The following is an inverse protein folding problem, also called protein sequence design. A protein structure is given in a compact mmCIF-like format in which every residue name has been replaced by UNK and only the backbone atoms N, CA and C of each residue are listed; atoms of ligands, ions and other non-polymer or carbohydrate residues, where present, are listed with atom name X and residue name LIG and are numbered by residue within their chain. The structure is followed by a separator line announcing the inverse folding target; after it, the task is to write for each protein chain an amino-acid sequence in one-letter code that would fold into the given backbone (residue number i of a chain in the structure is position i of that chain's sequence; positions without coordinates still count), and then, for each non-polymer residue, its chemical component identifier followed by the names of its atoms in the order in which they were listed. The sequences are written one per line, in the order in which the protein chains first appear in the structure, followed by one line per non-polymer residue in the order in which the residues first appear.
data_IF_172071298837
#
_entry.id   IF_172071298837
#
_cell.length_a   1.000
_cell.length_b   1.000
_cell.length_c   1.000
_cell.angle_alpha   90.00
_cell.angle_beta   90.00
_cell.angle_gamma   90.00
#
_symmetry.space_group_name_H-M   'P 1'
#
loop_
_entity.id
_entity.type
_entity.pdbx_description
1 polymer ?
#
# COMPACT_ATOMS: atom_id res chain seq x y z
N UNK A 1 -28.22 47.02 -28.10
CA UNK A 1 -28.07 45.67 -28.57
C UNK A 1 -26.91 45.97 -28.37
N UNK A 2 -26.17 45.11 -27.30
CA UNK A 2 -26.81 44.18 -26.44
C UNK A 2 -26.17 42.61 -27.31
N UNK A 3 -25.30 42.32 -26.70
CA UNK A 3 -25.14 40.57 -26.84
C UNK A 3 -23.81 40.59 -25.63
N UNK A 4 -24.10 40.00 -24.61
CA UNK A 4 -23.04 39.70 -23.51
C UNK A 4 -22.41 38.40 -23.69
N UNK A 5 -20.94 38.49 -24.27
CA UNK A 5 -20.64 36.88 -24.33
C UNK A 5 -19.71 36.34 -22.75
N UNK A 6 -20.88 35.47 -21.69
CA UNK A 6 -20.36 34.87 -20.64
C UNK A 6 -19.56 34.12 -20.92
N UNK A 7 -18.83 34.30 -20.25
CA UNK A 7 -17.77 33.34 -20.06
C UNK A 7 -18.44 31.83 -19.25
N UNK A 8 -18.18 30.79 -19.87
CA UNK A 8 -18.36 29.61 -18.97
C UNK A 8 -17.57 28.96 -18.22
N UNK A 9 -17.14 29.37 -16.84
CA UNK A 9 -15.73 28.59 -16.15
C UNK A 9 -16.98 27.55 -15.20
N UNK A 10 -17.04 25.84 -16.79
CA UNK A 10 -17.07 25.28 -15.97
C UNK A 10 -15.71 24.04 -14.68
N UNK A 11 -16.27 24.87 -13.89
CA UNK A 11 -15.30 24.42 -12.62
C UNK A 11 -16.55 22.88 -12.47
N UNK A 12 -15.92 21.66 -12.69
CA UNK A 12 -15.89 20.42 -12.73
C UNK A 12 -14.72 20.53 -10.87
N UNK A 13 -15.47 20.56 -9.51
CA UNK A 13 -14.71 19.97 -8.95
C UNK A 13 -15.27 18.57 -8.79
N UNK A 14 -14.30 17.63 -9.38
CA UNK A 14 -14.37 16.09 -8.92
C UNK A 14 -14.03 16.08 -7.99
N UNK A 15 -14.30 15.93 -6.66
CA UNK A 15 -14.21 16.09 -5.65
C UNK A 15 -13.95 14.20 -5.19
N UNK A 16 -13.32 13.57 -5.69
CA UNK A 16 -12.51 12.54 -5.04
C UNK A 16 -11.97 12.81 -3.59
N UNK A 17 -13.11 12.69 -3.00
CA UNK A 17 -13.05 12.02 -1.43
C UNK A 17 -12.79 10.97 -1.49
N UNK A 18 -11.72 10.59 -1.33
CA UNK A 18 -11.11 9.48 -1.08
C UNK A 18 -11.23 8.99 0.53
N UNK A 19 -12.74 8.32 1.15
CA UNK A 19 -12.72 7.82 1.71
C UNK A 19 -12.08 7.06 2.29
N UNK A 20 -10.75 6.94 2.51
CA UNK A 20 -10.11 6.16 3.66
C UNK A 20 -10.69 5.67 3.97
N UNK A 21 -11.36 4.34 4.44
CA UNK A 21 -11.93 3.99 5.22
C UNK A 21 -10.40 3.15 5.62
N UNK A 22 -9.83 3.82 6.74
CA UNK A 22 -8.76 3.48 8.18
C UNK A 22 -8.93 1.84 8.07
N UNK A 23 -8.50 1.04 7.76
CA UNK A 23 -8.33 -0.29 8.14
C UNK A 23 -7.90 -0.78 9.52
N UNK A 24 -8.40 -0.69 10.39
CA UNK A 24 -8.17 -1.57 11.48
C UNK A 24 -6.97 -2.53 11.53
N UNK A 25 -5.92 -2.49 12.01
CA UNK A 25 -4.96 -3.63 11.75
C UNK A 25 -5.63 -4.46 13.11
N UNK A 26 -5.28 -6.04 13.17
CA UNK A 26 -5.22 -6.91 14.22
C UNK A 26 -4.28 -7.24 14.70
N UNK A 27 -4.37 -7.17 16.19
CA UNK A 27 -3.01 -7.63 17.19
C UNK A 27 -2.52 -8.74 16.09
N UNK A 28 -0.91 -8.54 16.55
CA UNK A 28 -0.35 -8.87 15.35
C UNK A 28 0.20 -10.41 16.62
N UNK A 29 0.05 -11.64 16.32
CA UNK A 29 0.18 -12.94 16.94
C UNK A 29 1.30 -13.72 16.21
N UNK A 30 2.52 -13.52 16.98
CA UNK A 30 3.54 -14.32 16.65
C UNK A 30 2.94 -15.48 16.66
N UNK A 31 3.75 -16.53 14.88
CA UNK A 31 2.72 -17.58 14.96
C UNK A 31 3.40 -18.96 15.16
N UNK A 32 3.99 -18.84 16.74
CA UNK A 32 4.33 -19.67 17.83
C UNK A 32 3.54 -20.31 18.96
N UNK A 33 2.82 -19.43 19.08
CA UNK A 33 2.23 -19.86 20.49
C UNK A 33 0.68 -20.88 20.56
N UNK A 34 0.40 -21.03 19.52
CA UNK A 34 -0.94 -22.15 19.33
C UNK A 34 -0.33 -23.84 19.46
N UNK A 35 0.53 -24.12 19.41
CA UNK A 35 1.01 -25.22 19.96
C UNK A 35 0.85 -26.01 21.11
N UNK A 36 0.51 -25.84 22.07
CA UNK A 36 0.44 -26.14 23.85
C UNK A 36 -1.00 -25.96 24.43
N UNK A 37 -2.12 -26.30 23.91
CA UNK A 37 -3.19 -26.82 24.50
C UNK A 37 -4.35 -28.38 23.97
N UNK A 38 -3.38 -29.24 24.21
CA UNK A 38 -4.55 -30.50 24.71
C UNK A 38 -3.09 -30.88 24.72
N UNK A 39 -2.65 -31.94 26.01
CA UNK A 39 -2.73 -33.36 26.87
C UNK A 39 -3.00 -33.62 27.92
N UNK A 40 -3.90 -34.33 28.45
CA UNK A 40 -4.06 -34.86 29.62
C UNK A 40 -3.60 -34.79 30.89
N UNK A 41 -4.83 -35.19 31.79
CA UNK A 41 -4.32 -35.71 33.35
C UNK A 41 -5.96 -36.51 33.57
N UNK A 42 -5.63 -37.85 33.70
CA UNK A 42 -6.20 -38.67 33.64
C UNK A 42 -5.71 -39.38 35.43
N UNK A 43 -6.52 -39.27 36.33
CA UNK A 43 -6.35 -39.79 37.41
C UNK A 43 -5.50 -41.17 37.77
N UNK A 44 -4.62 -41.44 38.74
CA UNK A 44 -4.13 -42.63 39.04
C UNK A 44 -3.53 -42.55 40.20
N UNK A 45 -3.75 -42.64 41.21
CA UNK A 45 -3.29 -42.78 42.87
C UNK A 45 -2.19 -43.68 42.43
N UNK A 46 -1.38 -43.74 42.85
CA UNK A 46 -0.74 -44.70 44.01
C UNK A 46 0.59 -44.44 44.83
N UNK A 47 0.83 -44.89 46.16
CA UNK A 47 1.66 -44.01 47.10
C UNK A 47 3.14 -44.93 47.18
N UNK A 48 3.70 -44.29 48.26
CA UNK A 48 4.67 -44.92 49.10
C UNK A 48 6.17 -44.33 48.52
N UNK A 49 6.66 -43.81 49.57
CA UNK A 49 8.06 -43.78 50.16
C UNK A 49 9.91 -43.10 49.58
N UNK A 50 10.49 -42.38 49.98
CA UNK A 50 11.66 -42.50 51.10
C UNK A 50 12.84 -42.02 50.54
N UNK A 51 14.01 -41.51 51.59
CA UNK A 51 15.09 -41.21 50.96
C UNK A 51 15.19 -39.70 50.97
N UNK A 52 16.20 -38.43 52.24
CA UNK A 52 17.00 -38.40 53.03
C UNK A 52 18.20 -38.16 52.45
N UNK A 53 18.91 -37.12 52.24
CA UNK A 53 19.39 -36.28 53.59
C UNK A 53 20.09 -35.24 52.95
N UNK A 54 20.50 -34.03 54.18
CA UNK A 54 21.27 -33.15 54.13
C UNK A 54 22.12 -32.04 53.37
N UNK A 55 22.48 -31.28 53.52
CA UNK A 55 22.42 -30.04 54.70
C UNK A 55 23.53 -28.62 54.37
N UNK A 56 22.47 -27.89 54.67
CA UNK A 56 22.82 -26.46 55.84
C UNK A 56 23.67 -25.41 55.50
N UNK A 57 24.04 -24.35 55.77
CA UNK A 57 23.18 -23.96 56.07
C UNK A 57 23.18 -21.86 56.44
N UNK A 58 22.06 -21.30 56.62
CA UNK A 58 22.95 -19.97 57.31
C UNK A 58 21.82 -19.02 57.88
N UNK A 59 21.33 -19.01 58.76
CA UNK A 59 19.91 -18.10 60.11
C UNK A 59 19.81 -16.68 59.96
N UNK A 60 18.57 -16.07 59.94
CA UNK A 60 17.97 -15.08 60.94
C UNK A 60 16.79 -15.00 61.05
N UNK A 61 16.09 -15.31 61.46
CA UNK A 61 15.09 -15.05 62.81
C UNK A 61 14.16 -13.96 63.44
N UNK A 62 13.18 -14.60 63.39
CA UNK A 62 12.37 -13.77 64.14
C UNK A 62 10.94 -12.10 64.01
N UNK A 63 10.01 -12.47 64.12
CA UNK A 63 9.15 -12.95 65.37
C UNK A 63 7.68 -12.71 65.21
N UNK A 64 7.44 -13.29 65.87
CA UNK A 64 5.84 -13.96 66.26
C UNK A 64 4.54 -13.27 66.25
N UNK A 65 3.62 -13.75 66.16
CA UNK A 65 2.37 -13.97 66.61
C UNK A 65 1.21 -12.94 66.82
N UNK A 66 -0.18 -13.18 66.36
CA UNK A 66 -0.80 -14.36 67.59
C UNK A 66 -2.23 -13.82 66.41
N UNK A 67 -3.04 -14.71 66.91
CA UNK A 67 -4.25 -15.04 66.32
C UNK A 67 -5.61 -14.49 67.17
N UNK A 68 -6.72 -14.91 67.01
CA UNK A 68 -8.51 -15.21 65.98
C UNK A 68 -9.41 -14.25 66.51
N UNK A 69 -10.41 -13.69 66.05
CA UNK A 69 -11.49 -13.69 66.63
C UNK A 69 -12.85 -14.04 65.57
N UNK A 70 -13.57 -15.02 65.65
CA UNK A 70 -14.85 -15.66 64.97
C UNK A 70 -16.17 -15.12 65.78
N UNK A 71 -16.99 -14.70 65.07
CA UNK A 71 -18.56 -14.84 65.23
C UNK A 71 -19.51 -14.81 64.76
N UNK A 72 -19.97 -15.86 64.47
CA UNK A 72 -21.34 -16.12 64.30
C UNK A 72 -22.62 -16.27 65.66
N UNK A 73 -23.57 -16.64 65.51
CA UNK A 73 -24.88 -16.25 64.03
C UNK A 73 -26.47 -15.65 64.49
N UNK A 74 -27.11 -15.16 63.71
CA UNK A 74 -28.42 -15.60 64.19
C UNK A 74 -29.36 -15.59 63.31
N UNK A 75 -30.41 -16.86 63.55
CA UNK A 75 -32.11 -16.98 62.85
C UNK A 75 -32.42 -16.40 62.06
N UNK A 76 -32.87 -17.22 60.84
CA UNK A 76 -34.12 -18.20 60.38
C UNK A 76 -35.34 -17.35 60.47
N UNK A 77 -35.71 -17.59 59.51
CA UNK A 77 -37.13 -17.23 59.10
C UNK A 77 -37.64 -17.68 57.77
N UNK A 78 -38.37 -19.40 57.61
CA UNK A 78 -38.85 -19.79 56.72
C UNK A 78 -40.01 -19.61 56.00
N UNK A 79 -40.50 -19.32 54.75
CA UNK A 79 -41.64 -19.47 53.66
C UNK A 79 -41.14 -19.68 52.41
N UNK A 80 -41.63 -20.70 51.82
CA UNK A 80 -42.45 -21.60 50.88
C UNK A 80 -41.67 -20.91 49.43
N UNK A 81 -41.14 -22.06 48.90
CA UNK A 81 -41.19 -22.63 47.40
C UNK A 81 -42.38 -21.61 46.51
N UNK A 82 -42.06 -21.02 45.27
CA UNK A 82 -42.62 -21.09 44.51
C UNK A 82 -41.76 -20.97 43.12
N UNK A 83 -42.09 -22.16 42.44
CA UNK A 83 -41.01 -22.32 41.09
C UNK A 83 -41.19 -21.34 40.16
N UNK A 84 -40.12 -20.58 39.55
CA UNK A 84 -40.12 -20.07 38.20
C UNK A 84 -38.99 -20.52 37.34
N UNK A 85 -39.20 -21.44 36.25
CA UNK A 85 -37.82 -21.54 35.36
C UNK A 85 -37.34 -20.68 34.81
N UNK A 86 -36.09 -19.97 34.83
CA UNK A 86 -35.14 -19.70 33.01
C UNK A 86 -34.13 -19.85 32.84
N UNK A 87 -33.86 -21.07 32.19
CA UNK A 87 -32.79 -20.48 30.73
C UNK A 87 -30.81 -20.85 32.32
N UNK A 88 -30.82 -21.94 32.02
CA UNK A 88 -29.78 -22.39 31.50
C UNK A 88 -29.54 -21.66 29.94
N UNK A 89 -28.30 -20.71 29.77
CA UNK A 89 -27.70 -20.14 28.51
C UNK A 89 -26.55 -21.69 28.08
N UNK A 90 -27.22 -22.76 27.66
CA UNK A 90 -26.42 -23.32 26.66
C UNK A 90 -25.40 -22.70 26.02
N UNK A 91 -24.22 -23.00 26.59
CA UNK A 91 -23.26 -22.52 25.83
C UNK A 91 -23.15 -23.63 24.55
N UNK A 92 -22.93 -22.99 23.58
CA UNK A 92 -22.46 -24.10 22.20
C UNK A 92 -21.25 -24.48 21.95
N UNK A 93 -20.72 -25.46 22.59
CA UNK A 93 -19.41 -26.24 22.47
C UNK A 93 -19.37 -26.48 21.27
N UNK A 94 -19.10 -25.67 20.47
CA UNK A 94 -19.00 -26.35 18.97
C UNK A 94 -17.58 -26.22 18.82
N UNK A 95 -17.08 -27.34 18.53
CA UNK A 95 -15.46 -27.47 18.15
C UNK A 95 -14.83 -26.93 16.89
N UNK A 96 -13.99 -26.51 16.65
CA UNK A 96 -13.62 -25.85 15.32
C UNK A 96 -12.85 -26.84 14.61
N UNK A 97 -14.06 -27.20 13.26
CA UNK A 97 -14.17 -27.82 12.04
C UNK A 97 -12.83 -27.58 11.39
N UNK A 98 -12.64 -26.48 10.78
CA UNK A 98 -11.62 -26.31 9.98
C UNK A 98 -11.02 -24.69 10.28
N UNK A 99 -9.82 -23.94 10.15
CA UNK A 99 -9.61 -22.76 9.48
C UNK A 99 -8.89 -22.73 8.40
N UNK A 100 -9.20 -21.98 7.34
CA UNK A 100 -8.59 -21.31 6.33
C UNK A 100 -7.68 -19.72 6.32
N UNK A 101 -7.01 -20.07 6.28
CA UNK A 101 -5.79 -19.03 5.73
C UNK A 101 -6.29 -18.02 4.84
N UNK A 102 -6.52 -16.47 4.83
CA UNK A 102 -7.28 -15.60 3.87
C UNK A 102 -5.60 -14.52 4.32
N UNK A 103 -6.19 -13.40 3.34
CA UNK A 103 -5.30 -12.32 3.80
C UNK A 103 -6.31 -11.21 2.82
N UNK A 104 -6.97 -10.26 3.75
CA UNK A 104 -7.21 -9.08 3.04
C UNK A 104 -9.17 -8.36 4.34
N UNK A 105 -9.60 -7.83 4.34
CA UNK A 105 -10.39 -6.82 4.43
C UNK A 105 -11.80 -7.55 4.83
N UNK A 106 -12.25 -7.70 5.96
CA UNK A 106 -13.33 -7.80 6.46
C UNK A 106 -14.04 -6.58 6.79
N UNK A 107 -15.37 -5.85 6.21
CA UNK A 107 -15.99 -4.71 6.11
C UNK A 107 -18.00 -5.53 7.06
N UNK A 108 -17.66 -4.42 7.90
CA UNK A 108 -19.31 -5.33 8.86
C UNK A 108 -19.83 -3.93 8.05
N UNK A 109 -21.52 -4.95 7.32
CA UNK A 109 -22.49 -4.16 6.40
C UNK A 109 -23.38 -3.83 7.50
N UNK A 110 -23.39 -3.86 9.00
CA UNK A 110 -24.54 -3.50 9.41
C UNK A 110 -24.54 -2.28 10.03
N UNK A 111 -25.91 -1.18 10.11
CA UNK A 111 -26.13 0.30 10.65
C UNK A 111 -25.66 0.15 12.09
N UNK A 112 -25.66 -1.02 12.36
CA UNK A 112 -25.55 -0.63 14.59
C UNK A 112 -24.01 -1.81 14.51
N UNK A 113 -23.71 -1.58 15.81
CA UNK A 113 -22.41 -2.40 15.96
C UNK A 113 -22.75 -3.71 15.95
N UNK A 114 -21.78 -4.92 16.04
CA UNK A 114 -22.11 -6.23 15.73
C UNK A 114 -20.93 -6.84 16.58
N UNK A 115 -21.57 -7.95 17.73
CA UNK A 115 -20.50 -8.74 18.69
C UNK A 115 -19.55 -9.26 18.20
N UNK A 116 -18.23 -9.42 18.62
CA UNK A 116 -17.35 -10.26 18.73
C UNK A 116 -17.99 -11.34 19.28
N UNK A 117 -16.70 -12.81 18.23
CA UNK A 117 -16.80 -13.92 19.25
C UNK A 117 -15.94 -14.59 19.45
N UNK A 118 -15.50 -15.33 20.39
CA UNK A 118 -13.96 -16.16 20.54
C UNK A 118 -13.97 -17.42 19.85
N UNK A 119 -12.99 -18.09 19.26
CA UNK A 119 -12.73 -19.08 18.36
C UNK A 119 -13.66 -20.24 18.95
N UNK A 120 -14.32 -20.73 20.31
CA UNK A 120 -15.66 -21.72 20.49
C UNK A 120 -16.99 -20.85 19.65
N UNK A 121 -17.27 -19.85 19.16
CA UNK A 121 -17.96 -19.12 18.85
C UNK A 121 -19.04 -18.60 19.48
N UNK A 122 -18.49 -18.47 21.31
CA UNK A 122 -19.25 -18.04 21.97
C UNK A 122 -18.96 -16.30 22.22
N UNK A 123 -19.73 -15.34 22.45
CA UNK A 123 -20.13 -14.04 22.21
C UNK A 123 -19.37 -13.54 23.00
N UNK A 124 -18.35 -12.37 23.18
CA UNK A 124 -17.62 -11.80 23.47
C UNK A 124 -18.56 -10.06 23.80
N UNK A 125 -18.76 -10.21 25.24
CA UNK A 125 -19.71 -9.01 25.72
C UNK A 125 -19.36 -7.85 26.31
N UNK A 126 -18.47 -7.53 26.15
CA UNK A 126 -17.51 -5.95 26.28
C UNK A 126 -17.40 -5.61 25.73
N UNK A 127 -17.26 -6.18 24.23
CA UNK A 127 -16.77 -5.13 23.08
C UNK A 127 -17.31 -5.51 21.34
N UNK A 128 -17.50 -5.18 20.63
CA UNK A 128 -18.30 -5.24 19.34
C UNK A 128 -17.79 -3.98 18.46
N UNK A 129 -18.03 -4.22 17.15
CA UNK A 129 -17.47 -3.78 16.12
C UNK A 129 -18.33 -2.59 15.53
N UNK A 130 -18.36 -1.30 14.79
CA UNK A 130 -18.89 -0.19 14.88
C UNK A 130 -18.99 -0.68 13.43
N UNK A 131 -20.49 -0.02 13.08
CA UNK A 131 -21.14 -0.42 11.97
C UNK A 131 -20.11 0.53 10.49
N UNK A 132 -19.83 -0.04 9.54
CA UNK A 132 -19.39 0.29 8.25
C UNK A 132 -17.60 0.52 8.44
N UNK A 133 -17.22 -0.53 9.87
CA UNK A 133 -15.99 -0.55 10.19
C UNK A 133 -15.19 -1.56 9.28
N UNK A 134 -13.70 -1.41 8.66
CA UNK A 134 -12.74 -2.36 8.15
C UNK A 134 -11.64 -2.81 8.89
N UNK A 135 -11.65 -3.85 9.10
CA UNK A 135 -10.78 -4.95 9.44
C UNK A 135 -10.05 -5.38 9.07
N UNK A 136 -9.08 -5.86 9.26
CA UNK A 136 -7.61 -6.64 8.68
C UNK A 136 -8.02 -8.14 8.82
N UNK A 137 -8.28 -8.89 7.99
CA UNK A 137 -8.77 -10.65 8.43
C UNK A 137 -7.63 -11.26 7.67
N UNK A 138 -6.41 -12.21 8.53
CA UNK A 138 -6.05 -13.07 7.93
C UNK A 138 -6.62 -14.87 7.95
N UNK A 139 -7.77 -15.00 8.76
CA UNK A 139 -8.21 -16.21 9.23
C UNK A 139 -10.09 -16.56 8.94
N UNK A 140 -10.11 -17.69 8.17
CA UNK A 140 -11.68 -17.59 7.86
C UNK A 140 -11.59 -19.07 8.57
N UNK A 141 -12.71 -18.90 9.88
CA UNK A 141 -12.34 -19.55 10.86
C UNK A 141 -13.82 -20.07 10.57
N UNK A 142 -14.08 -21.76 10.94
CA UNK A 142 -15.69 -22.70 10.54
C UNK A 142 -15.95 -23.39 11.89
N UNK A 143 -16.93 -23.16 12.37
CA UNK A 143 -16.98 -24.06 13.24
C UNK A 143 -17.89 -25.85 12.07
N UNK A 144 -17.91 -26.16 13.54
CA UNK A 144 -18.49 -27.61 13.40
C UNK A 144 -19.82 -27.76 13.14
N UNK A 145 -20.82 -26.82 13.48
CA UNK A 145 -21.84 -26.56 13.71
C UNK A 145 -22.82 -25.72 11.96
N UNK A 146 -21.40 -25.51 11.25
CA UNK A 146 -21.07 -24.85 10.16
C UNK A 146 -21.50 -22.71 9.94
N UNK A 147 -21.07 -22.55 11.02
CA UNK A 147 -21.14 -21.01 11.52
C UNK A 147 -19.58 -20.68 10.94
N UNK A 148 -19.49 -19.69 10.15
CA UNK A 148 -18.15 -18.76 10.01
C UNK A 148 -17.77 -17.41 10.41
N UNK A 149 -16.59 -17.47 10.47
CA UNK A 149 -16.02 -16.26 11.06
C UNK A 149 -14.78 -16.00 10.81
N UNK A 150 -14.50 -14.37 10.67
CA UNK A 150 -13.66 -13.77 10.23
C UNK A 150 -12.68 -13.20 11.53
N UNK A 151 -11.34 -14.10 11.35
CA UNK A 151 -10.45 -12.85 12.57
C UNK A 151 -10.35 -11.69 12.34
N UNK A 152 -10.40 -10.76 13.79
CA UNK A 152 -10.28 -9.42 13.24
C UNK A 152 -9.56 -9.00 14.23
N UNK A 153 -9.02 -9.76 15.82
CA UNK A 153 -7.92 -9.55 16.40
C UNK A 153 -7.57 -10.64 17.12
N UNK A 154 -6.71 -10.55 17.88
CA UNK A 154 -6.35 -12.13 18.93
C UNK A 154 -6.98 -12.43 19.93
N UNK A 155 -7.86 -13.64 19.53
CA UNK A 155 -8.86 -14.25 19.91
C UNK A 155 -10.21 -13.79 19.65
N UNK A 156 -10.04 -12.99 18.84
CA UNK A 156 -11.35 -12.34 18.53
C UNK A 156 -11.86 -12.60 16.94
N UNK A 157 -13.51 -12.89 16.50
CA UNK A 157 -14.06 -13.09 15.32
C UNK A 157 -15.41 -12.49 15.33
N UNK A 158 -15.53 -11.91 13.79
CA UNK A 158 -16.58 -11.88 13.57
C UNK A 158 -17.23 -12.03 12.72
N UNK A 159 -18.33 -12.65 12.69
CA UNK A 159 -19.77 -13.61 11.90
C UNK A 159 -19.31 -13.26 10.49
N UNK A 160 -19.48 -13.84 9.72
CA UNK A 160 -19.08 -13.82 8.58
C UNK A 160 -20.46 -13.50 8.07
N UNK A 161 -21.19 -13.41 8.35
CA UNK A 161 -22.93 -13.30 7.78
C UNK A 161 -23.71 -11.39 8.05
N UNK A 162 -22.06 -10.95 9.03
CA UNK A 162 -22.70 -9.62 9.21
C UNK A 162 -21.90 -8.63 8.47
N UNK A 163 -20.87 -9.48 7.38
CA UNK A 163 -19.86 -8.28 7.19
C UNK A 163 -19.82 -8.77 5.55
N UNK A 164 -18.88 -8.19 4.53
CA UNK A 164 -18.35 -8.59 3.34
C UNK A 164 -16.63 -9.05 3.10
N UNK A 165 -16.41 -9.79 2.99
CA UNK A 165 -14.68 -9.69 2.45
C UNK A 165 -14.62 -9.57 1.12
N UNK A 166 -13.34 -8.78 1.50
CA UNK A 166 -12.29 -8.43 0.23
C UNK A 166 -11.00 -8.80 0.39
N UNK A 167 -10.68 -9.59 -0.85
CA UNK A 167 -9.24 -10.06 -0.80
C UNK A 167 -7.88 -9.01 -0.81
N UNK A 168 -6.84 -8.95 -0.59
CA UNK A 168 -6.03 -7.79 -0.72
C UNK A 168 -5.54 -8.50 -1.88
N UNK A 169 -5.54 -9.52 -2.32
CA UNK A 169 -4.89 -9.78 -3.64
C UNK A 169 -5.96 -10.12 -4.52
N UNK A 170 -6.09 -9.88 -5.52
CA UNK A 170 -7.05 -9.72 -6.89
C UNK A 170 -6.59 -9.95 -8.32
N UNK A 171 -7.32 -10.58 -9.21
CA UNK A 171 -6.89 -11.18 -10.20
C UNK A 171 -6.52 -9.64 -11.10
N UNK A 172 -5.30 -10.42 -11.68
CA UNK A 172 -4.59 -9.12 -12.53
C UNK A 172 -4.20 -9.80 -13.76
N UNK A 173 -4.04 -9.04 -15.46
CA UNK A 173 -3.09 -9.27 -16.07
C UNK A 173 -2.38 -8.25 -16.97
N UNK A 174 -1.28 -8.60 -17.22
CA UNK A 174 -0.14 -8.07 -17.84
C UNK A 174 1.25 -8.40 -17.42
N UNK A 175 2.05 -7.58 -18.41
CA UNK A 175 3.65 -7.53 -18.33
C UNK A 175 4.62 -6.76 -17.62
N UNK A 176 5.06 -7.10 -16.06
CA UNK A 176 5.58 -6.42 -14.79
C UNK A 176 6.82 -6.28 -15.78
N UNK A 177 7.32 -4.88 -16.02
CA UNK A 177 8.38 -4.72 -16.54
C UNK A 177 9.31 -3.75 -15.90
N UNK A 178 11.21 -4.32 -15.63
CA UNK A 178 11.55 -3.44 -14.73
C UNK A 178 12.15 -2.24 -15.27
N UNK A 179 11.68 -1.28 -14.61
CA UNK A 179 12.15 0.05 -15.11
C UNK A 179 12.97 1.19 -14.14
N UNK A 180 13.97 0.21 -13.64
CA UNK A 180 14.79 0.70 -12.83
C UNK A 180 16.47 1.37 -13.86
N UNK A 181 17.26 1.66 -12.83
CA UNK A 181 18.84 2.11 -13.64
C UNK A 181 19.04 1.20 -14.61
N UNK A 182 19.44 1.37 -15.60
CA UNK A 182 20.33 0.60 -16.49
C UNK A 182 21.14 -0.17 -15.93
N UNK A 183 21.61 -1.66 -16.49
CA UNK A 183 22.85 -2.16 -15.96
C UNK A 183 22.51 -2.75 -14.31
N UNK A 184 21.13 -2.35 -13.28
CA UNK A 184 20.96 -2.35 -12.29
C UNK A 184 19.91 -3.60 -12.05
N UNK A 185 19.73 -4.25 -10.67
CA UNK A 185 18.62 -5.16 -10.51
C UNK A 185 17.71 -4.66 -9.70
N UNK A 186 16.62 -5.11 -9.02
CA UNK A 186 15.61 -4.88 -8.28
C UNK A 186 15.42 -6.02 -7.68
N UNK A 187 15.09 -6.13 -5.95
CA UNK A 187 14.95 -7.68 -5.31
C UNK A 187 13.14 -7.90 -5.87
N UNK A 188 13.50 -8.87 -5.74
CA UNK A 188 12.11 -9.59 -5.68
C UNK A 188 11.65 -10.09 -3.81
N UNK A 189 10.14 -10.44 -3.82
CA UNK A 189 10.09 -10.75 -2.82
C UNK A 189 8.78 -11.55 -2.67
N UNK A 190 9.41 -12.67 -1.61
CA UNK A 190 8.27 -13.53 -1.14
C UNK A 190 7.07 -12.77 -0.05
N UNK A 191 5.78 -13.02 -0.29
CA UNK A 191 4.62 -12.37 -0.28
C UNK A 191 4.85 -11.18 -0.11
N UNK A 192 4.16 -9.79 0.17
CA UNK A 192 3.86 -8.49 -0.22
C UNK A 192 3.34 -7.48 0.40
N UNK A 193 3.54 -6.26 0.67
CA UNK A 193 3.52 -5.31 1.43
C UNK A 193 4.28 -5.15 2.78
N UNK A 194 3.68 -4.97 3.80
CA UNK A 194 4.44 -4.89 5.20
C UNK A 194 4.99 -6.19 5.72
N UNK A 195 4.53 -8.12 4.51
CA UNK A 195 4.84 -8.85 4.91
C UNK A 195 5.96 -9.51 4.03
N UNK A 196 6.19 -8.35 3.05
CA UNK A 196 7.36 -9.02 1.84
C UNK A 196 8.66 -9.07 2.50
N UNK A 197 9.23 -10.21 2.18
CA UNK A 197 10.65 -11.12 2.74
C UNK A 197 10.99 -11.29 1.29
N UNK A 198 12.87 -10.28 1.36
CA UNK A 198 13.65 -10.75 0.26
C UNK A 198 14.14 -12.27 0.93
N UNK A 199 14.32 -12.62 -0.54
CA UNK A 199 15.15 -14.37 0.08
C UNK A 199 16.06 -14.35 -0.90
N UNK A 200 16.94 -13.01 -1.09
CA UNK A 200 18.24 -13.18 -2.06
C UNK A 200 17.76 -13.39 -3.90
N UNK A 201 16.52 -13.02 -4.20
CA UNK A 201 16.15 -12.76 -5.63
C UNK A 201 16.30 -11.81 -6.23
N UNK A 202 16.86 -10.89 -7.19
CA UNK A 202 17.15 -9.68 -7.72
C UNK A 202 16.46 -10.25 -9.23
N UNK A 203 15.48 -9.29 -9.89
CA UNK A 203 15.57 -9.02 -11.23
C UNK A 203 16.12 -7.90 -12.01
N UNK A 204 16.93 -7.99 -13.44
CA UNK A 204 17.45 -6.96 -14.24
C UNK A 204 16.28 -6.39 -14.73
N UNK A 205 16.88 -4.88 -14.71
CA UNK A 205 16.45 -3.77 -15.52
C UNK A 205 16.41 -4.46 -17.18
N UNK A 206 15.01 -3.80 -17.38
CA UNK A 206 14.70 -4.57 -18.74
C UNK A 206 14.17 -5.99 -18.64
N UNK A 207 13.92 -6.75 -18.01
CA UNK A 207 13.29 -7.52 -17.70
C UNK A 207 12.16 -7.66 -17.37
N UNK A 208 11.10 -8.54 -18.20
CA UNK A 208 9.51 -8.29 -18.32
C UNK A 208 9.10 -9.59 -17.92
N UNK A 209 7.66 -9.87 -17.12
CA UNK A 209 7.43 -10.54 -16.23
C UNK A 209 5.73 -11.04 -16.06
N UNK A 210 5.24 -11.64 -16.91
CA UNK A 210 4.08 -12.06 -16.51
C UNK A 210 3.08 -11.74 -15.24
N UNK A 211 2.43 -11.05 -14.95
CA UNK A 211 1.65 -10.77 -13.86
C UNK A 211 0.08 -11.85 -13.89
N UNK A 212 -0.32 -12.46 -12.57
CA UNK A 212 -1.30 -13.26 -12.44
C UNK A 212 -2.03 -12.61 -11.64
N UNK A 213 -1.80 -11.61 -10.82
CA UNK A 213 -2.93 -11.27 -9.44
C UNK A 213 -1.72 -9.64 -9.38
N UNK A 214 -2.69 -8.97 -8.37
CA UNK A 214 -2.04 -7.87 -7.84
C UNK A 214 -2.82 -7.92 -6.49
N UNK A 215 -2.08 -6.67 -5.11
CA UNK A 215 -2.35 -6.36 -3.56
C UNK A 215 -1.76 -5.23 -3.99
N UNK A 216 -2.66 -4.25 -3.55
CA UNK A 216 -3.17 -2.84 -3.14
C UNK A 216 -2.52 -2.84 -1.75
N UNK A 217 -1.82 -2.52 -0.95
CA UNK A 217 -1.48 -2.30 0.37
C UNK A 217 -1.14 -0.71 0.69
N UNK A 218 -1.85 0.40 1.25
CA UNK A 218 -1.70 1.12 1.76
C UNK A 218 -1.27 2.62 0.41
N UNK A 219 -2.08 2.20 -0.18
CA UNK A 219 -1.96 2.72 -1.91
C UNK A 219 -0.76 2.78 -3.10
N UNK A 220 -0.28 1.34 -2.46
CA UNK A 220 1.14 0.81 -3.16
C UNK A 220 0.57 -0.11 -3.57
N UNK A 221 0.69 -0.30 -5.46
CA UNK A 221 0.65 -1.72 -5.77
C UNK A 221 1.72 -2.61 -5.63
N UNK A 222 1.37 -4.17 -5.52
CA UNK A 222 2.43 -5.09 -5.67
C UNK A 222 2.15 -6.17 -6.70
N UNK A 223 2.90 -6.45 -7.68
CA UNK A 223 2.55 -7.58 -8.74
C UNK A 223 2.98 -8.39 -8.40
N UNK A 224 2.50 -9.83 -8.79
CA UNK A 224 2.42 -11.51 -8.43
C UNK A 224 3.34 -11.78 -9.51
N UNK A 225 4.43 -12.08 -9.51
CA UNK A 225 5.22 -12.62 -10.86
C UNK A 225 5.34 -14.25 -11.05
N UNK A 226 4.75 -14.73 -9.59
CA UNK A 226 5.10 -15.93 -9.79
C UNK A 226 4.06 -16.41 -9.18
N UNK A 227 4.46 -17.86 -8.23
CA UNK A 227 3.52 -18.87 -7.22
C UNK A 227 3.14 -17.71 -5.73
N UNK A 228 4.45 -17.51 -5.31
CA UNK A 228 4.47 -16.58 -4.11
C UNK A 228 5.43 -15.27 -4.59
N UNK A 229 5.75 -14.76 -5.49
CA UNK A 229 7.09 -13.67 -5.86
C UNK A 229 6.55 -12.70 -6.44
N UNK A 230 6.86 -11.65 -5.58
CA UNK A 230 6.17 -9.99 -5.46
C UNK A 230 7.07 -8.78 -6.15
N UNK A 231 6.68 -8.35 -6.79
CA UNK A 231 7.18 -6.52 -6.58
C UNK A 231 6.84 -5.95 -7.13
N UNK A 232 7.52 -5.03 -5.97
CA UNK A 232 6.57 -3.37 -5.52
C UNK A 232 6.72 -2.48 -7.15
N UNK A 233 5.42 -1.64 -7.22
CA UNK A 233 4.92 -0.88 -8.54
C UNK A 233 6.08 -0.10 -8.57
N UNK A 234 6.91 0.35 -7.36
CA UNK A 234 8.17 1.13 -7.49
C UNK A 234 9.18 1.78 -8.52
N UNK A 235 8.69 0.29 -8.89
CA UNK A 235 10.46 -0.25 -9.79
C UNK A 235 9.74 -0.82 -11.05
N UNK A 236 8.54 -0.74 -11.77
CA UNK A 236 7.85 -1.59 -12.67
C UNK A 236 7.13 -1.01 -13.45
N UNK A 237 7.00 -0.91 -14.63
CA UNK A 237 5.76 -0.59 -15.19
C UNK A 237 4.80 -1.88 -15.64
N UNK A 238 3.66 -2.05 -15.92
CA UNK A 238 2.45 -2.44 -16.69
C UNK A 238 2.80 -2.46 -17.85
N UNK A 239 2.82 -3.11 -18.40
CA UNK A 239 2.60 -3.49 -20.45
C UNK A 239 1.70 -4.38 -20.53
N UNK A 240 0.62 -4.42 -21.39
CA UNK A 240 -0.52 -4.93 -21.89
C UNK A 240 -1.87 -5.21 -20.85
N UNK A 241 -1.39 -4.23 -19.94
CA UNK A 241 -2.44 -3.93 -18.73
C UNK A 241 -3.70 -3.44 -19.07
N UNK A 242 -4.53 -3.44 -17.80
CA UNK A 242 -5.97 -2.61 -18.11
C UNK A 242 -6.16 -1.48 -17.64
N UNK A 243 -6.08 -0.61 -18.69
CA UNK A 243 -6.36 1.17 -18.23
C UNK A 243 -7.41 1.59 -18.68
N UNK A 244 -7.73 2.58 -18.23
CA UNK A 244 -8.41 3.24 -18.29
C UNK A 244 -8.59 4.35 -19.56
N UNK A 245 -9.82 4.62 -20.31
CA UNK A 245 -9.59 4.98 -21.62
C UNK A 245 -9.36 6.68 -21.55
N UNK A 246 -9.51 7.06 -20.24
CA UNK A 246 -9.02 8.25 -19.96
C UNK A 246 -8.76 8.37 -18.38
N UNK A 247 -7.87 9.05 -18.28
CA UNK A 247 -7.31 9.55 -16.89
C UNK A 247 -6.99 11.21 -16.89
N UNK A 248 -6.46 11.66 -15.75
CA UNK A 248 -5.85 12.93 -15.51
C UNK A 248 -5.41 13.23 -14.13
N UNK A 249 -4.46 13.80 -14.28
CA UNK A 249 -3.44 14.35 -12.55
C UNK A 249 -3.79 15.69 -12.33
N UNK A 250 -4.92 16.49 -11.68
CA UNK A 250 -4.72 17.63 -11.40
C UNK A 250 -3.22 17.92 -10.76
N UNK A 251 -3.45 19.55 -10.48
CA UNK A 251 -2.49 20.25 -9.36
C UNK A 251 -0.84 19.73 -9.72
N UNK A 252 -0.42 19.61 -11.10
CA UNK A 252 0.83 19.69 -11.22
C UNK A 252 1.01 20.66 -11.45
N UNK A 253 1.97 21.40 -10.74
CA UNK A 253 2.38 22.49 -11.03
C UNK A 253 2.94 22.83 -12.85
N UNK A 254 2.91 24.34 -13.01
CA UNK A 254 3.12 24.94 -14.31
C UNK A 254 4.00 25.67 -14.04
N UNK A 255 5.72 25.34 -14.18
CA UNK A 255 6.68 26.31 -13.73
C UNK A 255 7.16 26.64 -15.92
N UNK A 256 7.13 27.84 -15.27
CA UNK A 256 8.20 28.42 -17.30
C UNK A 256 9.54 28.53 -16.72
N UNK A 257 10.08 27.70 -17.89
CA UNK A 257 11.84 27.54 -17.43
C UNK A 257 12.27 28.90 -17.92
N UNK A 258 11.98 30.08 -18.49
CA UNK A 258 12.75 31.30 -18.46
C UNK A 258 12.17 32.58 -17.61
N UNK A 259 12.92 33.29 -16.84
CA UNK A 259 13.86 34.18 -18.18
C UNK A 259 15.62 33.16 -17.71
N UNK A 260 15.31 32.14 -16.27
CA UNK A 260 16.49 31.95 -15.42
C UNK A 260 17.17 31.04 -16.09
N UNK A 261 16.20 29.99 -16.86
CA UNK A 261 16.81 28.45 -17.29
C UNK A 261 16.76 28.61 -19.09
N UNK A 262 17.12 29.59 -20.20
CA UNK A 262 16.60 29.43 -21.25
C UNK A 262 16.90 28.31 -21.81
N UNK A 263 17.81 27.20 -21.57
CA UNK A 263 18.09 25.80 -22.27
C UNK A 263 17.78 24.82 -21.24
N UNK A 264 16.51 25.38 -20.18
CA UNK A 264 16.56 24.07 -18.79
C UNK A 264 15.28 23.44 -18.84
N UNK A 265 14.73 23.02 -20.14
CA UNK A 265 13.55 22.91 -20.11
C UNK A 265 13.45 21.12 -19.08
N UNK A 266 14.16 20.17 -19.17
CA UNK A 266 14.06 19.04 -18.72
C UNK A 266 14.23 19.24 -17.42
N UNK A 267 15.14 20.64 -16.70
CA UNK A 267 15.35 19.81 -15.28
C UNK A 267 13.81 21.03 -14.86
N UNK A 268 13.37 21.69 -15.86
CA UNK A 268 12.37 22.23 -15.12
C UNK A 268 11.08 21.63 -15.01
N UNK A 269 11.14 20.59 -16.13
CA UNK A 269 9.90 19.68 -16.00
C UNK A 269 10.17 18.85 -15.02
N UNK A 270 11.29 18.26 -14.61
CA UNK A 270 11.72 17.44 -13.44
C UNK A 270 10.90 17.78 -12.41
N UNK A 271 11.51 19.18 -11.70
CA UNK A 271 10.97 20.20 -11.16
C UNK A 271 9.71 20.06 -11.20
N UNK A 272 8.72 20.04 -12.05
CA UNK A 272 6.94 20.27 -12.01
C UNK A 272 6.46 18.84 -11.36
N UNK A 273 7.59 18.02 -12.00
CA UNK A 273 7.33 16.81 -11.26
C UNK A 273 7.25 16.29 -9.59
N UNK A 274 8.28 17.12 -9.57
CA UNK A 274 9.03 16.57 -8.32
C UNK A 274 8.33 17.79 -6.93
N UNK A 275 8.12 18.31 -7.56
CA UNK A 275 7.07 19.79 -6.50
C UNK A 275 5.56 18.57 -6.80
N UNK A 276 4.66 18.08 -7.60
CA UNK A 276 4.13 17.33 -7.20
C UNK A 276 4.12 16.15 -6.76
N UNK A 277 5.33 15.51 -6.74
CA UNK A 277 5.62 14.44 -5.70
C UNK A 277 5.52 14.99 -4.32
N UNK A 278 5.61 16.11 -3.78
CA UNK A 278 5.80 16.46 -2.41
C UNK A 278 6.63 17.08 -2.28
N UNK A 279 7.97 17.43 -3.10
CA UNK A 279 9.46 17.83 -2.44
C UNK A 279 9.07 19.23 -3.33
N UNK A 280 10.22 19.66 -1.81
CA UNK A 280 10.05 21.13 -1.35
C UNK A 280 11.44 21.66 -2.18
N UNK A 281 11.16 22.40 -3.96
CA UNK A 281 12.47 22.50 -4.04
C UNK A 281 11.38 23.16 -5.73
N UNK A 282 13.02 24.09 -6.15
CA UNK A 282 12.91 25.21 -7.04
C UNK A 282 13.49 25.01 -8.17
N UNK A 283 13.31 25.48 -9.42
CA UNK A 283 14.35 24.75 -10.77
C UNK A 283 15.53 25.54 -10.58
N UNK A 284 15.79 26.57 -9.93
CA UNK A 284 16.98 27.04 -10.14
C UNK A 284 18.25 26.09 -8.96
N UNK A 285 17.21 25.49 -7.71
CA UNK A 285 18.03 24.53 -7.06
C UNK A 285 18.46 23.21 -7.88
N UNK A 286 17.39 22.71 -8.30
CA UNK A 286 17.42 21.35 -9.32
C UNK A 286 18.94 21.58 -10.49
N UNK A 287 18.11 22.80 -11.27
CA UNK A 287 19.72 23.40 -12.41
C UNK A 287 20.93 23.36 -11.26
N UNK A 288 20.80 23.49 -10.26
CA UNK A 288 22.17 23.62 -9.91
C UNK A 288 22.89 21.91 -9.31
N UNK A 289 21.88 20.98 -8.58
CA UNK A 289 22.47 19.72 -8.29
C UNK A 289 22.22 18.98 -9.46
N UNK A 290 21.50 19.02 -10.89
CA UNK A 290 21.84 17.88 -12.07
C UNK A 290 22.92 17.96 -12.69
N UNK A 291 23.37 16.37 -12.15
CA UNK A 291 24.96 16.26 -12.75
C UNK A 291 24.82 16.41 -14.37
N UNK A 292 26.54 16.96 -14.42
CA UNK A 292 27.04 17.56 -15.47
C UNK A 292 27.96 16.41 -16.16
N UNK A 293 27.94 16.14 -17.53
CA UNK A 293 28.79 15.53 -18.74
C UNK A 293 28.93 16.12 -20.04
N UNK A 294 29.61 15.83 -20.93
CA UNK A 294 29.44 15.70 -22.03
C UNK A 294 28.80 15.17 -22.85
N UNK A 295 28.57 14.06 -21.59
CA UNK A 295 27.59 12.45 -22.49
C UNK A 295 26.34 12.82 -21.70
N UNK A 296 25.00 13.24 -22.17
CA UNK A 296 23.64 13.40 -21.48
C UNK A 296 23.48 12.04 -21.28
N UNK A 297 23.85 10.81 -21.13
CA UNK A 297 23.35 9.59 -20.01
C UNK A 297 24.13 9.48 -18.78
N UNK A 298 24.88 10.54 -19.05
CA UNK A 298 25.83 10.94 -17.64
C UNK A 298 25.71 12.51 -16.74
N UNK A 299 25.07 12.75 -17.15
CA UNK A 299 24.74 14.47 -17.06
C UNK A 299 24.09 15.44 -17.99
N UNK A 300 24.36 16.69 -17.78
CA UNK A 300 23.61 17.76 -18.60
C UNK A 300 24.82 18.41 -19.41
N UNK A 301 24.62 18.30 -20.79
CA UNK A 301 25.86 19.12 -21.78
C UNK A 301 25.56 20.47 -21.77
N UNK A 302 27.20 21.22 -20.93
CA UNK A 302 26.75 22.49 -20.86
C UNK A 302 26.22 23.33 -19.79
N UNK A 303 25.56 24.25 -19.83
CA UNK A 303 24.72 25.31 -18.75
C UNK A 303 23.23 25.80 -19.47
N UNK A 304 22.43 25.32 -18.06
CA UNK A 304 21.26 25.57 -18.72
C UNK A 304 20.45 26.57 -18.58
N UNK A 305 21.21 27.84 -18.15
CA UNK A 305 21.18 29.18 -17.81
C UNK A 305 22.08 30.35 -18.82
N UNK A 306 22.82 29.82 -19.92
CA UNK A 306 23.39 30.15 -21.11
C UNK A 306 23.34 29.12 -22.12
N UNK A 307 24.34 30.11 -23.14
CA UNK A 307 24.39 29.47 -24.88
C UNK A 307 25.21 28.25 -24.79
N UNK A 308 25.54 27.87 -23.90
CA UNK A 308 26.27 26.58 -23.67
C UNK A 308 25.56 24.92 -23.70
N UNK A 309 24.02 25.09 -23.12
CA UNK A 309 23.66 24.39 -22.70
C UNK A 309 22.63 23.72 -23.89
N UNK A 310 22.83 22.17 -23.46
CA UNK A 310 22.22 21.13 -24.39
C UNK A 310 21.07 20.27 -24.28
N UNK A 311 21.11 19.61 -23.36
CA UNK A 311 20.30 18.50 -22.74
C UNK A 311 20.80 17.58 -22.07
N UNK A 312 20.08 16.79 -21.05
CA UNK A 312 20.40 15.45 -19.90
C UNK A 312 19.20 14.66 -20.57
N UNK A 313 19.69 13.34 -20.52
CA UNK A 313 18.86 12.23 -20.76
C UNK A 313 18.23 11.51 -19.65
N UNK A 314 17.22 10.59 -19.22
CA UNK A 314 16.81 9.99 -18.15
C UNK A 314 18.02 9.28 -17.23
N UNK A 315 18.59 8.77 -17.45
CA UNK A 315 19.63 7.91 -17.13
C UNK A 315 20.24 8.49 -15.60
N UNK A 316 20.63 9.54 -16.18
CA UNK A 316 21.44 10.41 -15.23
C UNK A 316 21.13 11.37 -14.49
N UNK A 317 19.35 11.71 -14.56
CA UNK A 317 18.47 11.97 -13.67
C UNK A 317 17.96 11.13 -12.54
N UNK A 318 18.34 9.79 -12.90
CA UNK A 318 17.81 8.84 -11.71
C UNK A 318 17.68 9.43 -10.25
N UNK A 319 18.80 9.18 -10.10
CA UNK A 319 19.27 9.46 -8.72
C UNK A 319 19.02 11.13 -8.16
N UNK A 320 18.62 11.80 -9.17
CA UNK A 320 18.30 13.64 -8.69
C UNK A 320 16.84 13.03 -7.94
N UNK A 321 15.97 12.33 -8.98
CA UNK A 321 14.90 11.94 -9.01
C UNK A 321 14.22 11.44 -7.50
N UNK A 322 15.58 10.24 -7.80
CA UNK A 322 15.01 9.47 -6.33
C UNK A 322 15.20 10.16 -4.49
N UNK A 323 16.60 10.41 -5.00
CA UNK A 323 16.81 11.59 -3.85
C UNK A 323 15.63 12.52 -3.23
N UNK A 324 14.45 13.01 -4.38
CA UNK A 324 13.50 13.96 -3.42
C UNK A 324 12.04 13.25 -3.42
N UNK A 325 11.57 11.72 -4.58
CA UNK A 325 10.75 11.65 -4.35
C UNK A 325 10.85 10.02 -3.86
N UNK A 326 11.77 9.87 -3.29
CA UNK A 326 12.27 8.17 -2.90
C UNK A 326 12.08 7.61 -3.88
N UNK A 327 11.74 7.06 -5.11
CA UNK A 327 11.74 6.59 -6.07
C UNK A 327 12.63 6.97 -7.21
N UNK A 328 12.71 6.27 -8.51
CA UNK A 328 12.47 6.73 -9.87
C UNK A 328 12.14 5.72 -10.80
N UNK A 329 11.77 5.93 -11.70
CA UNK A 329 11.49 5.36 -13.18
C UNK A 329 12.15 5.37 -14.32
N UNK A 330 13.16 4.96 -14.84
CA UNK A 330 13.69 5.46 -16.12
C UNK A 330 12.78 4.47 -17.30
N UNK A 331 11.67 4.92 -17.86
CA UNK A 331 10.56 4.71 -19.07
C UNK A 331 10.93 4.76 -20.59
N UNK A 332 12.57 5.17 -20.60
CA UNK A 332 13.39 5.25 -21.88
C UNK A 332 12.89 3.81 -22.75
N UNK A 333 11.99 3.98 -24.21
CA UNK A 333 12.25 2.60 -24.75
C UNK A 333 11.17 2.20 -24.24
N UNK A 334 9.93 2.42 -23.24
CA UNK A 334 8.72 1.62 -22.99
C UNK A 334 7.58 2.22 -24.18
N UNK A 335 6.50 1.68 -24.00
CA UNK A 335 5.57 1.95 -25.06
C UNK A 335 4.31 3.03 -24.31
N UNK A 336 3.80 3.12 -24.93
CA UNK A 336 2.38 3.98 -24.39
C UNK A 336 2.26 3.82 -23.35
N UNK A 337 1.66 2.26 -22.57
CA UNK A 337 0.78 1.91 -21.86
C UNK A 337 1.76 2.41 -20.08
N UNK A 338 2.97 2.51 -20.32
CA UNK A 338 4.06 2.82 -19.23
C UNK A 338 3.45 4.29 -19.39
N UNK A 339 3.20 5.63 -20.48
CA UNK A 339 2.58 6.54 -19.30
C UNK A 339 1.29 6.69 -19.14
N UNK A 340 0.19 5.12 -19.59
CA UNK A 340 -0.92 5.12 -19.29
C UNK A 340 -0.95 4.70 -17.47
N UNK A 341 0.07 3.75 -17.26
CA UNK A 341 0.14 3.18 -16.04
C UNK A 341 0.35 3.91 -15.24
N UNK A 342 1.59 5.13 -15.42
CA UNK A 342 1.86 6.26 -14.27
C UNK A 342 0.69 7.44 -13.98
N UNK A 343 0.20 7.78 -14.96
CA UNK A 343 -0.57 8.53 -14.79
C UNK A 343 -2.06 7.93 -14.19
N UNK A 344 -2.30 6.70 -14.56
CA UNK A 344 -3.42 5.96 -13.49
C UNK A 344 -3.27 5.72 -12.18
N UNK A 345 -2.20 5.47 -11.90
CA UNK A 345 -1.43 5.42 -10.29
C UNK A 345 -1.24 7.23 -9.30
N UNK A 346 -1.54 8.18 -10.35
CA UNK A 346 -1.29 9.60 -10.22
C UNK A 346 0.31 10.12 -10.30
N UNK A 347 0.96 9.34 -10.99
CA UNK A 347 2.13 9.93 -11.08
C UNK A 347 2.65 10.62 -12.68
N UNK A 348 2.86 11.73 -12.76
CA UNK A 348 3.35 12.63 -13.76
C UNK A 348 4.44 12.01 -14.30
N UNK A 349 4.28 12.30 -15.67
CA UNK A 349 5.66 11.27 -16.57
C UNK A 349 6.39 13.00 -17.41
N UNK A 350 7.75 12.91 -17.36
CA UNK A 350 8.70 13.52 -17.75
C UNK A 350 9.05 13.01 -19.25
N UNK A 351 8.88 13.49 -20.39
CA UNK A 351 8.97 13.03 -21.91
C UNK A 351 9.93 14.04 -22.72
N UNK A 352 10.92 13.38 -23.35
CA UNK A 352 11.74 14.33 -25.00
C UNK A 352 11.06 14.39 -25.64
N UNK A 353 10.92 15.31 -26.33
CA UNK A 353 9.84 15.73 -27.73
C UNK A 353 11.26 16.19 -28.63
N UNK A 354 10.98 16.36 -30.33
CA UNK A 354 11.49 17.60 -30.52
C UNK A 354 10.46 18.51 -30.94
N UNK A 355 10.45 19.27 -30.37
CA UNK A 355 9.63 20.34 -30.54
C UNK A 355 9.95 21.74 -31.21
N UNK A 356 9.39 22.78 -31.27
CA UNK A 356 9.46 24.24 -31.51
C UNK A 356 11.11 24.48 -32.71
N UNK A 357 11.07 23.48 -33.39
CA UNK A 357 12.62 23.78 -34.34
C UNK A 357 13.84 23.32 -33.40
N UNK A 358 13.48 22.76 -31.94
CA UNK A 358 14.59 22.32 -30.64
C UNK A 358 14.77 20.60 -31.42
N UNK A 359 16.20 20.43 -31.22
CA UNK A 359 16.28 18.81 -30.93
C UNK A 359 15.74 18.15 -29.76
N UNK A 360 15.88 18.79 -28.92
CA UNK A 360 15.15 18.23 -27.42
C UNK A 360 14.29 18.89 -27.07
N UNK A 361 13.19 18.96 -26.18
CA UNK A 361 12.72 19.68 -25.76
C UNK A 361 11.54 18.44 -24.94
N UNK A 362 11.89 19.13 -23.49
CA UNK A 362 10.67 18.48 -22.40
C UNK A 362 9.42 18.90 -22.16
N UNK A 363 8.32 17.78 -22.01
CA UNK A 363 7.12 17.74 -21.48
C UNK A 363 7.05 17.02 -20.19
N UNK A 364 5.99 17.43 -19.29
CA UNK A 364 5.38 16.95 -18.54
C UNK A 364 3.89 16.09 -18.62
N UNK A 365 3.80 14.87 -19.37
CA UNK A 365 2.63 14.60 -19.45
C UNK A 365 1.71 14.29 -18.00
N UNK A 366 0.46 14.82 -17.96
CA UNK A 366 -0.26 14.92 -16.90
C UNK A 366 -1.25 13.69 -17.37
N UNK A 367 -2.05 14.10 -18.43
CA UNK A 367 -3.08 13.11 -18.82
C UNK A 367 -2.81 12.39 -19.84
N UNK A 368 -4.33 11.61 -20.67
CA UNK A 368 -4.42 11.01 -21.64
C UNK A 368 -6.11 11.07 -21.35
N UNK A 369 -6.60 10.65 -22.89
CA UNK A 369 -7.78 10.33 -23.18
C UNK A 369 -7.59 9.41 -24.58
N UNK A 370 -8.99 9.24 -25.14
CA UNK A 370 -8.78 8.38 -26.34
C UNK A 370 -8.23 8.56 -27.66
N UNK A 371 -7.96 10.14 -27.74
CA UNK A 371 -7.52 10.49 -29.12
C UNK A 371 -6.00 11.29 -28.86
N UNK A 372 -6.06 12.18 -27.31
CA UNK A 372 -4.91 12.72 -26.96
C UNK A 372 -4.17 12.25 -25.84
N UNK A 373 -2.87 13.48 -25.67
CA UNK A 373 -1.98 13.07 -24.46
C UNK A 373 -2.31 14.89 -23.94
N UNK A 374 -2.13 15.05 -22.54
CA UNK A 374 -2.05 16.18 -21.76
C UNK A 374 -1.05 16.31 -21.30
N UNK A 375 -0.50 17.43 -21.33
CA UNK A 375 0.81 18.21 -20.65
C UNK A 375 1.41 19.43 -20.62
N UNK A 376 1.65 19.71 -19.24
CA UNK A 376 2.63 21.15 -19.15
C UNK A 376 3.64 21.31 -19.96
N UNK A 377 3.87 22.58 -20.49
CA UNK A 377 5.33 23.24 -21.21
C UNK A 377 5.59 24.23 -20.55
N UNK A 378 7.02 23.96 -20.26
CA UNK A 378 7.54 24.61 -19.57
C UNK A 378 8.21 26.11 -20.59
N UNK A 379 8.02 25.78 -21.67
CA UNK A 379 8.66 26.59 -22.85
C UNK A 379 7.47 27.80 -23.25
N UNK A 380 6.29 26.99 -23.76
CA UNK A 380 4.94 28.14 -23.59
C UNK A 380 4.50 28.68 -22.50
N UNK A 381 5.08 27.90 -20.91
CA UNK A 381 4.05 28.56 -20.17
C UNK A 381 2.87 28.26 -19.76
N UNK A 382 2.22 27.22 -21.08
CA UNK A 382 0.34 26.46 -20.92
C UNK A 382 0.38 24.91 -20.76
N UNK A 383 -0.57 24.83 -20.44
CA UNK A 383 -1.02 23.45 -20.72
C UNK A 383 -1.74 23.12 -21.68
N UNK A 384 -0.95 21.92 -22.54
CA UNK A 384 -1.57 21.59 -23.98
C UNK A 384 -1.53 20.38 -24.04
N UNK A 385 -2.33 20.41 -25.34
CA UNK A 385 -2.56 18.99 -25.79
C UNK A 385 -2.18 18.33 -26.75
N UNK A 386 -1.64 16.84 -27.33
CA UNK A 386 -1.55 16.79 -28.60
C UNK A 386 -1.63 15.22 -29.21
N UNK A 387 -2.37 14.82 -30.66
CA UNK A 387 -3.12 13.89 -30.52
C UNK A 387 -2.09 12.95 -30.67
N UNK A 388 -2.83 11.44 -30.16
CA UNK A 388 -1.63 10.48 -29.52
C UNK A 388 -0.78 9.98 -30.57
N UNK A 389 -1.38 9.65 -31.96
CA UNK A 389 -0.36 9.41 -32.76
C UNK A 389 0.98 10.57 -33.07
N UNK A 390 0.33 11.88 -33.27
CA UNK A 390 1.74 13.21 -33.22
C UNK A 390 2.32 12.76 -31.90
N UNK A 391 1.83 12.63 -30.63
CA UNK A 391 3.01 12.66 -29.54
C UNK A 391 3.87 11.37 -29.36
N UNK A 392 3.20 10.24 -30.30
CA UNK A 392 4.29 8.67 -30.59
C UNK A 392 5.45 8.99 -31.24
N UNK A 393 4.33 9.35 -32.36
CA UNK A 393 5.82 9.73 -33.61
C UNK A 393 7.17 10.48 -33.41
N UNK A 394 6.24 12.01 -32.69
CA UNK A 394 7.48 12.72 -31.89
C UNK A 394 8.52 12.05 -30.82
N UNK A 395 7.95 11.17 -29.90
CA UNK A 395 8.27 10.72 -28.81
C UNK A 395 9.53 9.62 -29.34
N UNK A 396 9.28 9.25 -30.23
CA UNK A 396 9.82 7.82 -31.25
C UNK A 396 11.13 8.72 -31.87
N UNK A 397 10.90 9.73 -31.86
CA UNK A 397 12.27 10.54 -32.90
C UNK A 397 13.42 10.67 -31.37
N UNK A 398 13.14 10.80 -30.42
CA UNK A 398 13.64 10.66 -29.10
C UNK A 398 14.03 9.86 -28.25
N UNK A 399 13.82 8.73 -28.79
CA UNK A 399 14.52 7.15 -28.50
C UNK A 399 13.11 6.78 -27.35
N UNK A 400 12.07 7.10 -27.31
CA UNK A 400 10.84 7.27 -26.23
C UNK A 400 11.64 7.37 -24.97
N UNK A 401 12.54 8.49 -24.84
CA UNK A 401 13.04 8.82 -23.41
C UNK A 401 12.19 9.55 -22.59
N UNK A 402 11.84 8.70 -21.38
CA UNK A 402 10.78 9.62 -20.18
C UNK A 402 11.66 9.06 -18.69
N UNK A 403 10.74 9.62 -17.82
CA UNK A 403 10.92 9.51 -16.39
C UNK A 403 9.96 9.95 -15.84
N UNK A 404 10.05 9.25 -15.13
CA UNK A 404 8.73 9.28 -13.69
C UNK A 404 9.55 8.70 -12.37
N UNK A 405 8.60 8.67 -11.24
CA UNK A 405 9.09 8.05 -10.14
C UNK A 405 7.96 7.06 -9.44
#
# INVERSE_FOLDING_TARGET
MGLNRKMLYAAILASSCLLSTTVVKADQVDANQEKNVSQNVTNQTNSVNDGSVNDKPVNNALDQTKAPQTTTPKESTTSQRNSQSNTQTTQANSQIASDKQIDGVYTVNNSVFIPLYYADGSVETNRALAANSAWYTDTYHTLDNGNSYYRVATNEYANAKDGTYKSYVQPYSGNATVVYQSGSSIHSFKGYGNRAVYEGNDLNTGTSWKVNNHANIGGKEWYQISSDTWVPQDYVVINNGNYKEADWISGVPLIAQRPELPNGCEITAVTMMLQYAGANVDKMQMAREMPRSSNPNYGYIGQPWDGTGITIFPPALMRLVEKYAGTAKNLTGQNFDAIKYQINIGHPVVTWNTLYGFPYHALVVTGYDSNYVYYNDCWTDQTLQMGITQFINNWNTQNRRAISY
#
